data_IF_847987146437
#
_entry.id   IF_847987146437
#
_cell.length_a   1.000
_cell.length_b   1.000
_cell.length_c   1.000
_cell.angle_alpha   90.00
_cell.angle_beta   90.00
_cell.angle_gamma   90.00
#
_symmetry.space_group_name_H-M   'P 1'
#
loop_
_entity.id
_entity.type
_entity.pdbx_description
1 polymer ?
#
# COMPACT_ATOMS: atom_id res chain seq x y z
N UNK A 1 16.25 -1.47 -3.23
CA UNK A 1 15.89 -0.07 -3.52
C UNK A 1 16.30 0.71 -3.59
N UNK A 2 16.71 1.23 -4.99
CA UNK A 2 17.90 1.83 -5.52
C UNK A 2 17.56 3.19 -5.98
N UNK A 3 18.14 4.47 -6.33
CA UNK A 3 17.50 5.44 -6.86
C UNK A 3 16.57 5.00 -8.07
N UNK A 4 16.75 4.03 -9.30
CA UNK A 4 15.37 4.24 -10.12
C UNK A 4 14.56 3.47 -9.77
N UNK A 5 14.41 2.27 -8.56
CA UNK A 5 12.91 2.18 -7.94
C UNK A 5 12.19 3.26 -7.07
N UNK A 6 13.19 4.14 -6.79
CA UNK A 6 12.45 5.69 -6.35
C UNK A 6 11.35 6.58 -7.19
N UNK A 7 12.34 6.36 -8.15
CA UNK A 7 11.38 7.35 -9.27
C UNK A 7 10.57 6.12 -10.12
N UNK A 8 10.94 4.88 -10.40
CA UNK A 8 10.02 4.23 -11.24
C UNK A 8 8.62 3.67 -10.98
N UNK A 9 8.68 3.70 -9.19
CA UNK A 9 7.10 2.88 -8.58
C UNK A 9 6.58 4.46 -8.93
N UNK A 10 6.79 5.59 -8.47
CA UNK A 10 6.36 6.76 -8.88
C UNK A 10 5.07 6.64 -10.49
N UNK A 11 6.05 6.92 -11.48
CA UNK A 11 5.63 6.57 -12.42
C UNK A 11 5.13 5.36 -12.88
N UNK A 12 5.04 4.21 -12.72
CA UNK A 12 4.50 3.01 -12.69
C UNK A 12 3.28 3.38 -12.25
N UNK A 13 2.68 3.71 -11.11
CA UNK A 13 1.62 4.09 -10.07
C UNK A 13 0.61 5.12 -10.60
N UNK A 14 1.33 6.15 -11.16
CA UNK A 14 0.95 7.22 -11.86
C UNK A 14 0.32 7.07 -13.24
N UNK A 15 0.99 6.08 -13.98
CA UNK A 15 0.39 5.54 -15.34
C UNK A 15 -1.31 4.23 -14.83
N UNK A 16 -1.03 3.62 -13.66
CA UNK A 16 -1.87 2.59 -13.42
C UNK A 16 -2.98 3.45 -12.72
N UNK A 17 -3.11 4.11 -12.33
CA UNK A 17 -3.66 5.58 -11.79
C UNK A 17 -4.75 6.40 -13.03
N UNK A 18 -4.26 6.27 -14.22
CA UNK A 18 -5.15 6.97 -14.88
C UNK A 18 -5.46 5.72 -16.18
N UNK A 19 -4.94 4.46 -15.66
CA UNK A 19 -5.55 3.59 -16.66
C UNK A 19 -6.81 3.07 -16.62
N UNK A 20 -7.83 3.42 -17.28
CA UNK A 20 -9.07 2.64 -17.10
C UNK A 20 -9.46 1.61 -17.32
N UNK A 21 -8.69 0.47 -17.76
CA UNK A 21 -8.42 -1.22 -17.82
C UNK A 21 -7.94 -1.79 -16.59
N UNK A 22 -7.33 -0.85 -16.18
CA UNK A 22 -6.71 -1.14 -14.55
C UNK A 22 -8.07 -1.44 -13.54
N UNK A 23 -8.42 -2.31 -12.78
CA UNK A 23 -9.02 -2.47 -11.66
C UNK A 23 -7.95 -2.69 -10.39
N UNK A 24 -7.47 -3.33 -10.75
CA UNK A 24 -6.67 -3.40 -9.02
C UNK A 24 -5.32 -3.78 -9.25
N UNK A 25 -4.46 -3.44 -8.50
CA UNK A 25 -2.38 -4.18 -8.66
C UNK A 25 -2.65 -4.96 -7.60
N UNK A 26 -1.48 -6.08 -8.06
CA UNK A 26 -0.67 -6.86 -7.26
C UNK A 26 0.18 -6.51 -7.70
N UNK A 27 1.44 -6.49 -6.05
CA UNK A 27 2.65 -6.22 -5.93
C UNK A 27 3.43 -7.26 -5.32
N UNK A 28 4.52 -7.71 -6.01
CA UNK A 28 5.35 -9.14 -5.44
C UNK A 28 7.05 -8.85 -5.66
N UNK A 29 7.48 -9.64 -4.84
CA UNK A 29 9.18 -9.51 -5.18
C UNK A 29 9.24 -10.70 -5.97
N UNK A 30 10.24 -10.60 -7.06
CA UNK A 30 11.18 -11.28 -7.69
C UNK A 30 12.24 -12.22 -6.58
N UNK A 31 12.58 -13.36 -7.23
CA UNK A 31 13.35 -13.49 -6.41
C UNK A 31 13.62 -14.37 -5.25
N UNK A 32 14.20 -14.76 -4.16
CA UNK A 32 14.18 -15.39 -3.05
C UNK A 32 13.67 -14.53 -1.81
N UNK A 33 13.32 -13.53 -2.10
CA UNK A 33 12.71 -12.41 -0.80
C UNK A 33 11.97 -11.23 -1.82
N UNK A 34 10.93 -10.83 -0.43
CA UNK A 34 10.06 -9.60 -1.22
C UNK A 34 11.25 -8.55 -1.30
N UNK A 35 11.74 -8.00 -0.23
CA UNK A 35 12.90 -7.26 -0.62
C UNK A 35 13.81 -6.73 1.00
N UNK A 36 14.90 -6.71 0.43
CA UNK A 36 16.19 -6.05 1.43
C UNK A 36 16.01 -4.53 1.96
N UNK A 37 14.98 -3.98 1.52
CA UNK A 37 15.17 -2.51 1.83
C UNK A 37 15.66 -1.69 1.32
N UNK A 38 16.72 -0.42 1.08
CA UNK A 38 17.19 0.35 0.48
C UNK A 38 18.29 0.12 0.19
N UNK A 39 18.97 0.59 -0.93
CA UNK A 39 20.32 -0.24 -1.24
C UNK A 39 20.94 0.63 -0.59
N UNK A 40 22.07 0.50 0.34
CA UNK A 40 22.60 1.43 1.34
C UNK A 40 23.98 1.77 0.78
N UNK A 41 24.51 1.57 -0.40
CA UNK A 41 25.66 1.83 -1.00
C UNK A 41 25.05 3.47 -1.53
N UNK A 42 23.96 3.12 -2.42
CA UNK A 42 23.09 4.03 -3.18
C UNK A 42 22.55 5.18 -1.88
N UNK A 43 21.67 5.16 -0.61
CA UNK A 43 21.83 5.97 -0.01
C UNK A 43 22.96 6.45 0.31
N UNK A 44 24.02 6.15 1.21
CA UNK A 44 25.73 6.98 0.75
C UNK A 44 25.33 7.63 -0.33
N UNK A 45 25.81 7.36 -1.23
CA UNK A 45 26.41 8.48 -2.35
C UNK A 45 25.16 9.19 -2.10
N UNK A 46 24.03 9.23 -2.53
CA UNK A 46 22.69 9.94 -3.24
C UNK A 46 22.39 10.76 -1.93
N UNK A 47 22.21 10.35 -0.54
CA UNK A 47 21.72 11.22 0.79
C UNK A 47 22.94 11.90 1.30
N UNK A 48 23.88 10.97 1.98
CA UNK A 48 24.90 11.51 2.90
C UNK A 48 26.25 12.33 2.34
N UNK A 49 25.89 12.83 1.00
CA UNK A 49 26.34 13.87 0.11
C UNK A 49 25.83 14.82 -0.31
N UNK A 50 25.36 15.62 0.85
CA UNK A 50 24.31 16.64 0.64
C UNK A 50 24.93 17.94 -0.64
N UNK A 51 24.94 18.23 -1.41
CA UNK A 51 25.35 19.92 -1.60
C UNK A 51 24.48 21.14 -0.92
N UNK A 52 25.40 22.34 -0.63
CA UNK A 52 25.04 23.14 0.21
C UNK A 52 25.78 23.96 1.14
N UNK A 53 25.96 25.43 0.79
CA UNK A 53 26.94 26.40 1.63
C UNK A 53 26.78 26.11 3.18
N UNK A 54 25.45 25.89 3.49
CA UNK A 54 25.13 25.98 5.15
C UNK A 54 24.41 24.84 5.36
N UNK A 55 24.25 24.78 6.59
CA UNK A 55 23.07 23.55 7.47
C UNK A 55 21.99 24.46 6.89
N UNK A 56 21.49 24.97 6.93
CA UNK A 56 20.00 25.57 5.94
C UNK A 56 20.13 25.00 4.99
N UNK A 57 20.46 25.59 3.93
CA UNK A 57 20.55 25.25 2.61
C UNK A 57 20.88 23.45 2.13
N UNK A 58 21.48 22.66 3.26
CA UNK A 58 21.64 21.70 2.98
C UNK A 58 20.24 21.14 3.58
N UNK A 59 19.74 21.49 4.96
CA UNK A 59 18.67 20.76 4.89
C UNK A 59 17.71 20.95 4.20
N UNK A 60 17.26 22.13 3.42
CA UNK A 60 15.91 22.08 2.39
C UNK A 60 16.25 21.17 1.08
N UNK A 61 17.24 21.24 0.80
CA UNK A 61 17.61 20.08 0.02
C UNK A 61 17.24 18.72 0.12
N UNK A 62 17.86 18.25 1.49
CA UNK A 62 17.50 16.70 2.27
C UNK A 62 15.94 16.74 2.13
N UNK A 63 15.10 17.76 2.54
CA UNK A 63 14.02 17.79 2.57
C UNK A 63 12.91 17.47 2.07
N UNK A 64 13.31 18.11 0.29
CA UNK A 64 13.55 18.02 -1.12
C UNK A 64 13.68 16.79 -1.48
N UNK A 65 14.46 16.27 -0.99
CA UNK A 65 14.65 14.49 -1.17
C UNK A 65 14.04 13.86 -0.52
N UNK A 66 13.51 13.59 0.52
CA UNK A 66 12.62 13.21 1.60
C UNK A 66 11.50 13.04 1.01
N UNK A 67 11.12 13.96 0.53
CA UNK A 67 9.50 14.56 0.01
C UNK A 67 9.61 13.63 -1.15
N UNK A 68 10.40 13.25 -2.31
CA UNK A 68 10.19 12.59 -3.13
C UNK A 68 10.62 11.05 -2.84
N UNK A 69 11.33 10.67 -2.26
CA UNK A 69 10.93 9.17 -1.91
C UNK A 69 9.92 8.69 -0.88
N UNK A 70 8.92 9.70 -0.47
CA UNK A 70 7.81 9.58 0.74
C UNK A 70 7.11 9.36 -0.40
N UNK A 71 6.66 9.89 -1.81
CA UNK A 71 6.18 9.98 -2.89
C UNK A 71 5.63 8.92 -3.61
N UNK A 72 7.21 7.83 -3.30
CA UNK A 72 7.37 6.78 -3.94
C UNK A 72 6.71 5.68 -3.69
N UNK A 73 5.93 5.74 -2.25
CA UNK A 73 4.88 4.56 -1.70
C UNK A 73 3.35 5.75 -1.21
N UNK A 74 3.79 7.20 -1.34
CA UNK A 74 2.28 7.83 -1.25
C UNK A 74 1.61 7.78 -2.75
N UNK A 75 2.25 7.33 -3.39
CA UNK A 75 1.56 7.12 -5.18
C UNK A 75 0.85 5.83 -5.08
N UNK A 76 1.09 4.56 -4.16
CA UNK A 76 0.13 3.62 -3.45
C UNK A 76 -1.32 3.50 -3.19
N UNK A 77 -0.79 4.77 -2.16
CA UNK A 77 -2.33 4.62 -1.48
C UNK A 77 -3.31 6.13 -2.23
N UNK A 78 -2.56 6.83 -2.85
CA UNK A 78 -2.91 7.95 -3.63
C UNK A 78 -4.12 7.49 -5.18
N UNK A 79 -3.44 6.11 -5.69
CA UNK A 79 -4.00 5.35 -6.67
C UNK A 79 -5.06 4.93 -6.39
N UNK A 80 -6.57 5.25 -6.98
CA UNK A 80 -7.89 5.15 -6.80
C UNK A 80 -8.25 3.29 -6.66
N UNK A 81 -7.16 2.73 -7.55
CA UNK A 81 -7.67 1.05 -8.17
C UNK A 81 -6.87 0.85 -6.43
N UNK A 82 -7.42 -0.17 -5.95
CA UNK A 82 -6.84 -1.12 -4.67
C UNK A 82 -5.67 -2.22 -4.93
N UNK A 83 -4.48 -2.30 -4.55
CA UNK A 83 -3.00 -2.81 -3.87
C UNK A 83 -3.02 -3.75 -3.11
N UNK A 84 -3.17 -4.87 -3.43
CA UNK A 84 -2.85 -6.33 -2.73
C UNK A 84 -1.53 -6.73 -3.07
N UNK A 85 -0.87 -6.50 -2.32
CA UNK A 85 0.83 -6.58 -1.84
C UNK A 85 1.15 -8.54 -1.49
N UNK A 86 1.81 -9.30 -1.73
CA UNK A 86 2.13 -10.66 -1.83
C UNK A 86 3.33 -10.72 -1.38
N UNK A 87 3.77 -11.18 0.10
CA UNK A 87 5.18 -10.88 0.62
C UNK A 87 5.50 -12.00 0.84
N UNK A 88 6.98 -12.77 0.19
CA UNK A 88 7.64 -14.28 0.65
C UNK A 88 8.62 -13.58 1.15
N UNK A 89 9.01 -14.64 2.29
CA UNK A 89 10.70 -14.66 3.02
C UNK A 89 10.72 -12.93 3.61
N UNK A 90 11.75 -12.50 3.23
CA UNK A 90 11.85 -11.25 4.37
C UNK A 90 11.10 -9.59 3.75
N UNK A 91 11.04 -8.84 4.05
CA UNK A 91 10.20 -7.47 3.95
C UNK A 91 10.76 -6.80 5.05
N UNK A 92 12.15 -6.03 4.47
CA UNK A 92 12.89 -5.51 5.35
C UNK A 92 12.66 -3.53 5.37
N UNK A 93 12.94 -2.63 6.15
CA UNK A 93 12.79 -1.51 6.12
C UNK A 93 11.88 -0.62 5.18
N UNK A 94 12.02 0.11 4.29
CA UNK A 94 11.55 0.36 3.30
C UNK A 94 10.55 -0.04 2.56
N UNK A 95 10.49 -1.81 2.65
CA UNK A 95 9.54 -2.59 2.18
C UNK A 95 8.31 -2.54 3.65
N UNK A 96 8.10 -2.47 4.92
CA UNK A 96 7.59 -2.33 5.60
C UNK A 96 6.64 -0.86 4.63
N UNK A 97 7.55 0.34 5.17
CA UNK A 97 6.92 1.41 4.45
C UNK A 97 6.34 1.40 3.03
N UNK A 98 6.30 0.37 2.14
CA UNK A 98 5.71 0.20 1.16
C UNK A 98 4.58 -0.69 1.24
N UNK A 99 4.56 -1.90 2.09
CA UNK A 99 3.54 -2.32 2.73
C UNK A 99 2.19 -2.02 3.00
N UNK A 100 2.64 -0.95 3.87
CA UNK A 100 1.52 -0.31 5.18
C UNK A 100 1.09 0.69 4.04
N UNK A 101 1.65 1.21 2.87
CA UNK A 101 0.94 1.79 2.07
C UNK A 101 0.05 0.92 0.99
N UNK A 102 -0.11 -0.63 0.89
CA UNK A 102 -0.68 -1.00 0.35
C UNK A 102 -2.25 -1.00 1.12
N UNK A 103 -3.27 -1.43 0.62
CA UNK A 103 -4.50 -1.41 0.68
C UNK A 103 -4.78 -3.38 1.76
N UNK A 104 -3.96 -4.33 1.19
CA UNK A 104 -4.77 -5.54 1.07
C UNK A 104 -3.46 -6.41 1.03
N UNK A 105 -2.68 -6.92 2.33
CA UNK A 105 -1.44 -7.81 2.72
C UNK A 105 -1.48 -9.19 3.12
N UNK A 106 -0.99 -10.04 1.93
CA UNK A 106 -0.79 -10.95 2.11
C UNK A 106 0.66 -11.62 2.10
N UNK A 107 0.68 -12.74 2.98
CA UNK A 107 2.33 -13.36 3.42
C UNK A 107 2.67 -14.68 3.16
N UNK A 108 3.51 -15.23 3.07
CA UNK A 108 3.87 -16.64 3.15
C UNK A 108 4.61 -17.17 4.37
N UNK A 109 4.37 -18.38 5.18
CA UNK A 109 4.51 -18.77 6.06
C UNK A 109 6.10 -18.49 6.83
N UNK A 110 7.13 -18.51 5.75
CA UNK A 110 8.68 -17.96 5.67
C UNK A 110 8.58 -16.61 5.70
N UNK A 111 7.67 -15.72 5.83
CA UNK A 111 7.55 -14.37 5.65
C UNK A 111 7.61 -14.11 7.33
N UNK A 112 8.79 -12.79 7.05
CA UNK A 112 9.14 -11.92 8.19
C UNK A 112 9.00 -10.44 7.65
N UNK A 113 8.96 -9.54 9.21
CA UNK A 113 8.97 -7.70 8.73
C UNK A 113 10.09 -7.31 9.57
N UNK A 114 10.21 -6.25 9.05
CA UNK A 114 11.46 -5.31 10.05
C UNK A 114 11.25 -4.01 9.79
N UNK A 115 11.04 -3.25 10.83
CA UNK A 115 11.32 -1.67 10.66
C UNK A 115 12.50 -1.76 11.23
N UNK A 116 13.77 -1.76 10.06
CA UNK A 116 14.88 -2.03 9.75
C UNK A 116 15.92 -0.76 10.21
N UNK A 117 15.21 1.12 10.40
CA UNK A 117 15.62 2.06 10.82
C UNK A 117 16.82 2.49 11.56
N UNK A 118 16.28 1.89 13.05
CA UNK A 118 17.18 2.54 13.41
C UNK A 118 18.36 1.62 13.77
N UNK A 119 18.80 0.32 13.17
CA UNK A 119 20.00 -0.24 13.18
C UNK A 119 20.50 0.48 12.20
N UNK A 120 19.85 1.25 11.31
CA UNK A 120 20.75 1.96 10.81
C UNK A 120 20.93 3.38 11.22
N UNK A 121 20.86 3.94 12.28
CA UNK A 121 20.81 5.26 12.61
C UNK A 121 19.41 5.93 12.06
N UNK A 122 18.73 5.91 12.04
CA UNK A 122 17.65 6.98 11.47
C UNK A 122 16.23 6.66 11.97
N UNK A 123 15.01 7.59 12.26
CA UNK A 123 14.14 7.13 12.43
C UNK A 123 13.06 6.64 10.74
N UNK A 124 12.13 5.76 10.56
CA UNK A 124 11.67 5.89 9.33
C UNK A 124 10.86 7.05 9.29
N UNK A 125 11.28 7.34 7.71
CA UNK A 125 10.64 8.85 7.22
C UNK A 125 10.25 8.69 6.01
N UNK A 126 9.88 7.70 5.24
CA UNK A 126 9.06 7.36 4.28
C UNK A 126 7.65 6.65 4.08
N UNK A 127 7.50 6.46 5.27
CA UNK A 127 5.76 5.81 5.48
C UNK A 127 5.34 5.05 6.99
N UNK A 128 6.64 4.57 7.23
CA UNK A 128 6.52 3.08 8.12
C UNK A 128 5.97 4.12 9.82
N UNK A 129 6.36 4.84 10.53
CA UNK A 129 5.77 5.65 11.25
C UNK A 129 4.46 6.32 11.19
N UNK A 130 4.07 6.98 9.93
CA UNK A 130 2.88 7.04 9.74
C UNK A 130 1.54 6.69 9.49
N UNK A 131 1.91 5.15 8.91
CA UNK A 131 0.92 4.38 8.59
C UNK A 131 0.72 3.03 9.12
N UNK A 132 1.80 2.22 9.65
CA UNK A 132 2.17 1.29 10.32
C UNK A 132 0.90 1.51 11.71
N UNK A 133 1.10 2.12 12.43
CA UNK A 133 -0.04 2.36 13.26
C UNK A 133 -1.37 2.45 13.44
N UNK A 134 -1.47 3.01 11.84
CA UNK A 134 -3.37 3.05 11.33
C UNK A 134 -3.27 1.82 10.82
N UNK A 135 -3.04 1.04 10.38
CA UNK A 135 -2.69 -0.36 9.55
C UNK A 135 -2.98 -1.45 10.89
N UNK A 136 -2.27 -1.56 11.75
CA UNK A 136 -2.48 -2.91 13.23
C UNK A 136 -3.36 -2.02 14.45
N UNK A 137 -4.01 -2.79 15.27
CA UNK A 137 -4.11 -2.09 16.25
C UNK A 137 -3.50 -1.83 17.54
N UNK A 138 -2.42 -2.80 17.55
CA UNK A 138 -1.39 -3.15 19.07
C UNK A 138 -0.55 -1.44 18.79
N UNK A 139 -0.85 -0.52 19.43
CA UNK A 139 0.28 1.25 19.47
C UNK A 139 1.51 0.10 20.52
N UNK A 140 1.53 -0.60 21.03
CA UNK A 140 2.01 -1.35 22.21
C UNK A 140 3.68 -2.25 21.03
N UNK A 141 2.86 -2.72 20.45
CA UNK A 141 3.69 -3.57 19.43
C UNK A 141 4.50 -3.16 18.54
N UNK A 142 3.92 -1.95 17.88
CA UNK A 142 4.33 -0.92 17.02
C UNK A 142 5.46 -0.68 17.57
N UNK A 143 5.61 0.24 18.79
CA UNK A 143 6.55 1.04 19.80
C UNK A 143 7.34 -0.04 19.42
N UNK A 144 7.32 -1.33 19.76
CA UNK A 144 8.77 -2.64 20.04
C UNK A 144 9.02 -2.98 18.51
N UNK A 145 8.37 -3.09 17.86
CA UNK A 145 9.01 -3.46 16.62
C UNK A 145 9.74 -2.11 16.04
N UNK A 146 9.46 -0.83 15.92
CA UNK A 146 10.11 0.35 15.74
C UNK A 146 11.80 0.83 16.65
N UNK A 147 11.54 0.37 18.07
CA UNK A 147 12.38 0.83 18.21
C UNK A 147 13.59 -0.70 18.78
N UNK A 148 13.05 -1.40 18.69
CA UNK A 148 14.06 -2.69 18.41
C UNK A 148 14.66 -3.10 17.38
N UNK A 149 14.00 -2.69 16.06
CA UNK A 149 14.20 -3.22 15.01
C UNK A 149 14.13 -4.96 14.77
N UNK A 150 13.53 -5.68 15.83
CA UNK A 150 13.19 -6.87 15.64
C UNK A 150 12.23 -7.23 14.48
N UNK A 151 12.54 -8.91 14.10
CA UNK A 151 11.61 -9.36 13.14
C UNK A 151 10.31 -9.63 13.55
N UNK A 152 9.66 -9.58 13.08
CA UNK A 152 7.85 -10.11 13.34
C UNK A 152 7.72 -11.03 12.35
N UNK A 153 7.49 -12.26 12.66
CA UNK A 153 7.17 -13.47 11.95
C UNK A 153 5.40 -13.72 11.49
N UNK A 154 5.65 -14.70 10.63
CA UNK A 154 4.26 -14.33 9.33
C UNK A 154 2.58 -14.71 10.66
N UNK A 155 2.99 -15.30 12.06
CA UNK A 155 2.30 -15.64 12.75
C UNK A 155 1.68 -14.24 13.86
N UNK A 156 2.71 -14.03 13.87
CA UNK A 156 2.79 -12.92 14.93
C UNK A 156 1.99 -11.31 13.92
N UNK A 157 2.89 -11.47 12.76
CA UNK A 157 1.94 -10.35 11.85
C UNK A 157 0.43 -10.81 11.44
N UNK A 158 -0.12 -12.04 11.43
CA UNK A 158 -1.43 -12.52 11.55
C UNK A 158 -2.20 -11.97 12.51
N UNK A 159 -1.08 -12.27 14.00
CA UNK A 159 -2.39 -12.24 14.94
C UNK A 159 -2.46 -10.72 15.01
N UNK A 160 -1.92 -9.68 15.01
CA UNK A 160 -1.15 -8.47 14.71
C UNK A 160 -2.35 -7.32 14.43
N UNK A 161 -2.77 -8.27 12.62
CA UNK A 161 -3.48 -7.93 11.82
C UNK A 161 -2.61 -6.70 10.88
N UNK A 162 -1.39 -6.67 10.64
CA UNK A 162 -0.92 -6.91 9.48
C UNK A 162 -1.25 -7.67 8.25
N UNK A 163 -1.55 -8.70 8.07
CA UNK A 163 -1.66 -9.73 7.25
C UNK A 163 -3.02 -10.17 7.50
N UNK A 164 -3.89 -10.13 6.06
CA UNK A 164 -5.09 -10.64 6.04
C UNK A 164 -4.60 -12.11 5.78
N UNK A 165 -4.12 -12.56 5.27
CA UNK A 165 -4.13 -14.22 5.01
C UNK A 165 -2.86 -14.29 5.21
N UNK A 166 -2.25 -15.92 5.34
CA UNK A 166 -0.91 -16.60 6.35
C UNK A 166 -1.18 -17.65 4.47
N UNK A 167 -0.04 -17.95 3.73
CA UNK A 167 -0.07 -18.81 2.87
C UNK A 167 1.50 -20.27 2.79
N UNK A 168 1.13 -21.43 2.69
CA UNK A 168 2.21 -22.16 2.78
C UNK A 168 3.47 -21.82 1.99
N UNK A 169 3.18 -21.36 0.57
CA UNK A 169 4.49 -20.82 -0.18
C UNK A 169 3.95 -19.87 -0.96
N UNK A 170 4.90 -19.39 -2.09
CA UNK A 170 4.76 -18.16 -2.82
C UNK A 170 3.61 -18.51 -3.92
N UNK A 171 3.62 -19.49 -4.72
CA UNK A 171 2.45 -19.77 -5.83
C UNK A 171 1.66 -19.86 -4.94
N UNK A 172 0.85 -20.54 -3.83
CA UNK A 172 -0.14 -20.68 -3.13
C UNK A 172 -0.46 -19.36 -3.02
N UNK A 173 0.15 -18.39 -2.52
CA UNK A 173 0.16 -16.99 -2.17
C UNK A 173 -0.44 -16.03 -3.34
N UNK A 174 0.08 -15.95 -4.32
CA UNK A 174 0.25 -15.65 -5.38
C UNK A 174 -1.36 -15.57 -6.27
N UNK A 175 -1.03 -17.05 -6.26
CA UNK A 175 -3.08 -17.98 -6.68
C UNK A 175 -4.09 -17.26 -5.33
N UNK A 176 -3.99 -16.99 -4.30
CA UNK A 176 -4.90 -16.41 -3.42
C UNK A 176 -5.29 -14.62 -4.12
N UNK A 177 -3.56 -14.21 -4.10
CA UNK A 177 -3.57 -13.09 -4.31
C UNK A 177 -4.36 -12.44 -5.74
N UNK A 178 -3.76 -13.42 -6.89
CA UNK A 178 -5.25 -13.28 -8.27
C UNK A 178 -6.50 -13.55 -7.73
N UNK A 179 -6.81 -14.50 -7.07
CA UNK A 179 -8.03 -14.64 -6.61
C UNK A 179 -8.79 -13.70 -6.14
N UNK A 180 -8.09 -12.61 -4.99
CA UNK A 180 -8.63 -11.40 -4.48
C UNK A 180 -8.87 -10.63 -5.46
N UNK A 181 -7.78 -10.48 -6.09
CA UNK A 181 -7.68 -9.46 -7.20
C UNK A 181 -8.84 -9.66 -8.23
N UNK A 182 -8.95 -10.94 -8.75
CA UNK A 182 -10.10 -11.27 -9.93
C UNK A 182 -11.74 -10.98 -9.11
N UNK A 183 -11.58 -10.75 -7.66
CA UNK A 183 -13.13 -10.79 -7.27
C UNK A 183 -13.40 -9.33 -6.45
N UNK A 184 -12.19 -8.55 -6.76
CA UNK A 184 -12.62 -7.25 -6.79
C UNK A 184 -12.25 -6.79 -8.37
N UNK A 185 -12.00 -6.91 -9.13
CA UNK A 185 -12.32 -6.55 -10.85
C UNK A 185 -13.10 -6.88 -11.32
N UNK A 186 -14.01 -7.81 -10.11
CA UNK A 186 -15.21 -8.30 -10.91
C UNK A 186 -16.68 -7.72 -10.23
N UNK A 187 -16.29 -6.28 -9.64
CA UNK A 187 -17.04 -5.35 -9.00
C UNK A 187 -16.87 -4.01 -9.84
N UNK A 188 -17.96 -2.78 -9.94
CA UNK A 188 -18.50 -2.27 -10.31
C UNK A 188 -17.05 -1.33 -9.69
N UNK A 189 -16.03 -1.03 -10.59
CA UNK A 189 -14.96 0.31 -10.42
C UNK A 189 -14.93 1.66 -9.73
N UNK A 190 -16.59 2.23 -10.34
CA UNK A 190 -17.09 2.94 -9.39
C UNK A 190 -16.83 2.98 -8.20
N UNK A 191 -17.66 1.80 -7.63
CA UNK A 191 -17.88 1.43 -6.36
C UNK A 191 -16.41 1.24 -5.52
N UNK A 192 -16.09 0.73 -6.41
CA UNK A 192 -14.53 -0.16 -5.31
C UNK A 192 -13.86 1.21 -5.51
N UNK A 193 -13.19 1.91 -6.43
CA UNK A 193 -12.22 2.55 -6.47
C UNK A 193 -12.96 4.20 -5.31
N UNK A 194 -13.88 4.43 -5.58
CA UNK A 194 -15.06 5.45 -4.53
C UNK A 194 -14.70 4.81 -3.02
N UNK A 195 -14.44 3.65 -2.81
CA UNK A 195 -14.90 2.89 -1.52
C UNK A 195 -13.23 2.88 -0.71
N UNK A 196 -12.15 2.87 -1.39
CA UNK A 196 -10.94 3.14 -1.03
C UNK A 196 -10.59 4.45 -1.03
N UNK A 197 -11.52 5.27 -1.87
CA UNK A 197 -11.14 7.26 -1.96
C UNK A 197 -11.76 6.93 -0.57
N UNK A 198 -12.80 6.95 -0.04
CA UNK A 198 -13.17 7.41 1.10
C UNK A 198 -13.05 6.49 2.46
N UNK A 199 -12.55 5.64 2.18
CA UNK A 199 -11.75 4.64 3.28
C UNK A 199 -10.61 5.62 3.89
N UNK A 200 -9.72 6.13 3.41
CA UNK A 200 -8.48 6.52 2.90
C UNK A 200 -8.82 8.09 3.62
N UNK A 201 -9.93 9.00 2.94
CA UNK A 201 -10.45 10.18 4.07
C UNK A 201 -11.10 9.74 5.34
N UNK A 202 -11.45 8.79 5.31
CA UNK A 202 -12.22 8.50 7.04
C UNK A 202 -11.19 8.95 7.78
N UNK A 203 -10.00 7.68 7.21
CA UNK A 203 -9.21 7.47 8.48
C UNK A 203 -8.13 8.75 9.21
N UNK A 204 -8.19 10.15 8.07
CA UNK A 204 -7.47 11.35 8.86
C UNK A 204 -8.50 12.38 8.80
N UNK A 205 -9.96 12.33 9.14
CA UNK A 205 -10.96 13.32 9.53
C UNK A 205 -12.16 12.15 9.94
N UNK A 206 -12.70 13.46 11.05
CA UNK A 206 -14.34 13.10 12.32
C UNK A 206 -15.12 12.34 11.13
N UNK A 207 -15.57 11.87 11.97
CA UNK A 207 -16.55 10.65 11.24
C UNK A 207 -17.60 12.16 10.81
N UNK A 208 -17.99 12.99 11.05
CA UNK A 208 -19.16 13.88 11.03
C UNK A 208 -18.38 14.46 9.62
N UNK A 209 -17.09 15.03 8.89
CA UNK A 209 -15.92 15.42 8.12
C UNK A 209 -16.64 14.10 7.16
N UNK A 210 -16.17 12.80 7.49
CA UNK A 210 -15.76 11.91 6.34
C UNK A 210 -17.53 11.18 5.66
N UNK A 211 -18.54 11.88 7.01
CA UNK A 211 -19.62 11.60 6.25
C UNK A 211 -20.44 12.91 5.28
N UNK A 212 -19.65 13.97 5.41
CA UNK A 212 -20.34 15.12 4.67
C UNK A 212 -19.71 14.89 3.49
N UNK A 213 -18.14 14.37 3.55
CA UNK A 213 -17.12 14.03 2.30
C UNK A 213 -17.83 13.06 1.13
N UNK A 214 -18.27 11.85 1.85
CA UNK A 214 -19.18 10.72 0.62
C UNK A 214 -20.75 11.36 0.62
N UNK A 215 -21.37 11.68 1.12
CA UNK A 215 -22.50 12.07 0.40
C UNK A 215 -22.29 12.93 -0.64
N UNK A 216 -21.23 13.90 -0.35
CA UNK A 216 -20.38 15.20 -1.67
C UNK A 216 -20.09 14.00 -2.34
N UNK A 217 -19.65 13.01 -2.28
CA UNK A 217 -19.31 12.30 -3.52
C UNK A 217 -20.28 11.43 -4.08
N UNK A 218 -20.70 10.61 -3.40
CA UNK A 218 -22.29 9.63 -3.74
C UNK A 218 -23.18 10.66 -4.48
N UNK A 219 -23.32 11.73 -4.56
CA UNK A 219 -24.36 12.71 -5.36
C UNK A 219 -24.22 12.76 -6.98
N UNK A 220 -22.72 12.52 -6.91
CA UNK A 220 -22.83 12.04 -8.26
C UNK A 220 -22.21 10.66 -9.02
N UNK A 221 -21.90 10.15 -7.94
CA UNK A 221 -21.65 8.56 -8.11
C UNK A 221 -22.40 7.57 -7.73
N UNK A 222 -23.72 7.50 -7.80
CA UNK A 222 -24.82 7.23 -7.34
C UNK A 222 -25.52 7.09 -8.72
N UNK A 223 -25.40 8.18 -9.42
CA UNK A 223 -25.76 8.25 -11.18
C UNK A 223 -25.41 7.41 -12.43
N UNK A 224 -24.57 6.59 -11.91
CA UNK A 224 -24.13 5.25 -12.45
C UNK A 224 -25.00 4.13 -12.69
N UNK A 225 -24.64 3.65 -14.39
CA UNK A 225 -25.39 2.41 -14.45
C UNK A 225 -25.30 1.19 -13.62
N UNK A 226 -23.71 1.19 -13.00
CA UNK A 226 -23.12 -0.18 -12.45
C UNK A 226 -24.30 -0.36 -10.94
N UNK A 227 -25.33 0.93 -10.83
CA UNK A 227 -25.90 0.40 -9.73
C UNK A 227 -27.25 -0.52 -10.12
N UNK A 228 -27.49 0.16 -11.35
CA UNK A 228 -29.21 -0.64 -11.71
C UNK A 228 -28.78 -2.34 -12.66
N UNK A 229 -27.83 -2.29 -13.10
CA UNK A 229 -27.16 -3.65 -13.33
C UNK A 229 -26.76 -4.56 -12.10
N UNK A 230 -26.62 -4.08 -10.90
CA UNK A 230 -26.34 -4.46 -9.77
C UNK A 230 -27.18 -4.87 -8.88
N UNK A 231 -28.19 -4.19 -8.89
CA UNK A 231 -29.49 -4.48 -8.53
C UNK A 231 -30.73 -5.64 -9.53
N UNK A 232 -30.34 -5.29 -10.63
CA UNK A 232 -30.86 -6.17 -11.01
C UNK A 232 -30.56 -7.63 -11.15
N UNK A 233 -28.87 -8.02 -11.37
CA UNK A 233 -28.58 -9.05 -10.75
C UNK A 233 -28.72 -9.39 -9.88
N UNK A 234 -29.09 -8.99 -8.66
CA UNK A 234 -29.05 -9.37 -6.69
C UNK A 234 -30.74 -10.07 -7.35
N UNK A 235 -31.62 -9.10 -7.95
CA UNK A 235 -33.20 -9.50 -8.00
C UNK A 235 -33.10 -11.10 -8.82
N UNK A 236 -32.46 -11.29 -10.04
CA UNK A 236 -32.33 -12.70 -10.68
C UNK A 236 -31.16 -13.49 -10.33
N UNK A 237 -30.81 -13.75 -8.73
CA UNK A 237 -29.92 -14.20 -7.78
C UNK A 237 -28.83 -14.69 -9.14
N UNK A 238 -28.55 -13.75 -9.66
CA UNK A 238 -27.35 -14.03 -10.66
C UNK A 238 -25.70 -13.44 -9.86
N UNK A 239 -24.72 -14.27 -10.30
CA UNK A 239 -23.45 -13.79 -9.89
C UNK A 239 -23.25 -13.18 -10.53
N UNK A 240 -22.52 -11.89 -9.35
CA UNK A 240 -21.60 -10.82 -9.57
C UNK A 240 -20.83 -10.74 -10.45
N UNK A 241 -19.83 -12.15 -10.39
CA UNK A 241 -18.57 -12.34 -11.38
C UNK A 241 -19.15 -12.43 -12.96
N UNK A 242 -20.86 -12.51 -13.45
CA UNK A 242 -20.94 -12.77 -14.62
C UNK A 242 -21.05 -11.31 -15.21
N UNK A 243 -21.17 -9.97 -14.23
CA UNK A 243 -21.89 -8.91 -14.56
C UNK A 243 -20.42 -8.38 -15.28
N UNK A 244 -20.95 -7.54 -16.26
CA UNK A 244 -20.03 -5.98 -16.90
C UNK A 244 -20.37 -5.09 -16.86
N UNK A 245 -19.18 -4.15 -15.64
CA UNK A 245 -18.93 -2.74 -16.09
C UNK A 245 -18.62 -1.83 -16.92
N UNK A 246 -18.50 -0.96 -16.93
CA UNK A 246 -17.57 -0.23 -18.27
C UNK A 246 -16.33 -0.27 -17.65
N UNK A 247 -15.51 0.64 -18.25
CA UNK A 247 -14.22 0.83 -18.05
C UNK A 247 -14.07 2.46 -17.08
N UNK A 248 -13.45 2.58 -15.82
CA UNK A 248 -13.50 4.19 -15.29
C UNK A 248 -11.91 3.89 -15.27
#
# INVERSE_FOLDING_TARGET
MNSAFWSEMVTCFNELSEDAQCRVVVVSGAGKLFTAGIDLMDMMNSVLQPEGDDTARISWGIKKKIKKLQETFSVIEKCPKPVVVAIHGACVGAGVDMITACDIRLCTQDAWFQVKEVDIGLAADVGTLQRLPKVIGSQSLVNELALTARKMYADEAKSSGLVSRVFADKEAMMAGALEIAGEIAGRSPVAVQGTKINLIYARNHSVADGLDYIATWNMSMLQTEDLMKSAQAALEKKSPKTMTYSKL
#
